data_IF_365237875751
#
_entry.id   IF_365237875751
#
_cell.length_a   1.000
_cell.length_b   1.000
_cell.length_c   1.000
_cell.angle_alpha   90.00
_cell.angle_beta   90.00
_cell.angle_gamma   90.00
#
_symmetry.space_group_name_H-M   'P 1'
#
loop_
_entity.id
_entity.type
_entity.pdbx_description
1 polymer ?
#
# COMPACT_ATOMS: atom_id res chain seq x y z
N UNK A 1 -0.43 36.06 0.90
CA UNK A 1 -1.43 35.29 0.75
C UNK A 1 -1.13 33.66 1.96
N UNK A 2 -0.81 33.92 3.06
CA UNK A 2 -0.03 32.78 3.60
C UNK A 2 -0.91 31.53 2.97
N UNK A 3 -0.31 31.03 2.48
CA UNK A 3 -0.41 29.60 2.18
C UNK A 3 -1.13 28.51 3.17
N UNK A 4 -2.25 28.06 3.00
CA UNK A 4 -2.83 27.22 3.48
C UNK A 4 -1.89 25.97 4.09
N UNK A 5 -1.77 25.23 5.50
CA UNK A 5 -1.91 24.10 5.28
C UNK A 5 -2.08 22.70 4.43
N UNK A 6 -1.10 22.24 4.10
CA UNK A 6 -2.16 20.81 3.13
C UNK A 6 -2.91 20.30 4.26
N UNK A 7 -4.07 19.80 3.13
CA UNK A 7 -4.84 18.59 3.63
C UNK A 7 -4.38 17.28 3.85
N UNK A 8 -4.28 16.43 4.95
CA UNK A 8 -3.72 15.18 4.75
C UNK A 8 -4.60 14.33 4.09
N UNK A 9 -4.41 13.63 3.56
CA UNK A 9 -5.06 12.26 2.71
C UNK A 9 -4.26 10.62 3.51
N UNK A 10 -5.38 10.53 4.63
CA UNK A 10 -4.96 9.30 5.10
C UNK A 10 -5.07 7.97 3.94
N UNK A 11 -4.29 7.21 3.59
CA UNK A 11 -4.77 5.97 2.73
C UNK A 11 -4.30 4.70 3.71
N UNK A 12 -5.31 3.91 4.05
CA UNK A 12 -5.05 2.97 4.62
C UNK A 12 -4.84 1.70 3.42
N UNK A 13 -3.57 0.92 3.73
CA UNK A 13 -3.21 0.13 2.41
C UNK A 13 -2.41 -0.93 3.11
N UNK A 14 -2.34 -2.00 2.28
CA UNK A 14 -1.30 -3.34 2.53
C UNK A 14 -0.84 -3.54 1.00
N UNK A 15 0.25 -3.98 1.20
CA UNK A 15 1.35 -4.59 -0.02
C UNK A 15 0.96 -5.08 -0.94
N UNK A 16 -0.35 -6.73 -0.62
CA UNK A 16 -0.61 -7.85 -0.50
C UNK A 16 -1.36 -7.56 -1.27
N UNK A 17 -2.10 -5.95 -1.21
CA UNK A 17 -4.15 -5.77 -1.68
C UNK A 17 -3.60 -5.25 -2.89
N UNK A 18 -4.23 -6.41 -4.25
CA UNK A 18 -4.41 -6.07 -5.58
C UNK A 18 -5.48 -4.40 -5.59
N UNK A 19 -6.08 -4.64 -5.12
CA UNK A 19 -6.92 -3.62 -4.84
C UNK A 19 -6.29 -1.94 -4.37
N UNK A 20 -5.08 -2.48 -3.07
CA UNK A 20 -4.39 -0.96 -3.11
C UNK A 20 -3.33 -0.64 -4.22
N UNK A 21 -2.87 -1.36 -4.57
CA UNK A 21 -2.16 -1.20 -5.81
C UNK A 21 -2.51 -0.50 -6.93
N UNK A 22 -4.07 -0.61 -7.19
CA UNK A 22 -4.85 -0.23 -8.14
C UNK A 22 -5.14 1.70 -7.60
N UNK A 23 -5.28 1.63 -6.58
CA UNK A 23 -6.23 2.42 -5.68
C UNK A 23 -4.90 3.70 -5.25
N UNK A 24 -3.32 3.53 -5.24
CA UNK A 24 -2.19 4.07 -5.33
C UNK A 24 -1.87 4.15 -6.58
N UNK A 25 -2.03 4.11 -7.27
CA UNK A 25 -2.11 4.56 -9.13
C UNK A 25 -3.08 5.41 -9.56
N UNK A 26 -4.24 5.36 -8.86
CA UNK A 26 -5.65 6.12 -8.57
C UNK A 26 -5.30 7.75 -8.33
N UNK A 27 -4.50 7.52 -7.28
CA UNK A 27 -4.26 9.00 -6.53
C UNK A 27 -3.16 9.80 -6.95
N UNK A 28 -1.91 8.95 -7.45
CA UNK A 28 -0.92 9.38 -7.79
C UNK A 28 -0.80 10.87 -8.18
N UNK A 29 -0.98 11.49 -8.94
CA UNK A 29 -1.04 12.36 -9.36
C UNK A 29 -1.90 13.64 -8.54
N UNK A 30 -2.60 13.29 -7.53
CA UNK A 30 -3.29 14.06 -6.60
C UNK A 30 -2.70 14.94 -5.75
N UNK A 31 -1.45 14.87 -5.42
CA UNK A 31 -0.63 15.77 -4.65
C UNK A 31 0.70 16.73 -6.03
N UNK A 32 0.05 16.41 -7.01
CA UNK A 32 0.57 17.45 -7.57
C UNK A 32 -0.30 18.59 -8.26
N UNK A 33 -1.90 18.30 -7.96
CA UNK A 33 -2.51 19.16 -8.35
C UNK A 33 -3.59 19.82 -7.38
N UNK A 34 -3.20 19.39 -5.91
CA UNK A 34 -3.81 19.55 -5.01
C UNK A 34 -2.72 19.59 -3.88
N UNK A 35 -3.42 20.87 -3.06
CA UNK A 35 -2.39 21.01 -1.73
C UNK A 35 -2.77 20.73 -0.56
N UNK A 36 -1.94 18.99 -1.17
CA UNK A 36 -2.49 17.64 -0.11
C UNK A 36 -1.34 17.21 -0.08
N UNK A 37 -1.01 16.61 1.97
CA UNK A 37 0.30 15.58 1.99
C UNK A 37 -1.13 14.06 1.97
N UNK A 38 0.06 13.08 1.41
CA UNK A 38 -0.81 11.79 1.08
C UNK A 38 0.14 10.82 2.57
N UNK A 39 -0.45 10.37 3.76
CA UNK A 39 -0.11 9.67 4.60
C UNK A 39 -0.59 8.16 4.71
N UNK A 40 -0.06 7.19 4.30
CA UNK A 40 0.43 5.91 4.35
C UNK A 40 -0.45 5.27 5.74
N UNK A 41 -0.76 4.67 6.22
CA UNK A 41 -1.90 4.11 7.11
C UNK A 41 -1.72 2.40 7.23
N UNK A 42 -0.50 1.83 7.78
CA UNK A 42 -0.64 0.33 7.03
C UNK A 42 -1.74 -0.22 7.69
N UNK A 43 -1.83 -1.40 6.98
CA UNK A 43 -3.23 -2.36 7.31
C UNK A 43 -3.00 -3.91 7.12
N UNK A 44 -3.17 -4.91 8.22
CA UNK A 44 -2.92 -5.88 8.44
C UNK A 44 -3.96 -6.55 7.84
N UNK A 45 -3.83 -7.17 6.47
CA UNK A 45 -4.88 -7.65 5.55
C UNK A 45 -4.71 -9.15 5.99
N UNK A 46 -3.55 -9.89 5.81
CA UNK A 46 -3.31 -11.36 6.42
C UNK A 46 -2.19 -11.77 6.88
N UNK A 47 -2.24 -11.06 8.34
CA UNK A 47 -0.76 -10.64 9.40
C UNK A 47 -1.00 -12.57 9.96
N UNK A 48 -1.61 -13.29 9.54
CA UNK A 48 -1.25 -15.00 10.08
C UNK A 48 -0.65 -15.63 9.26
N UNK A 49 0.02 -14.65 7.56
CA UNK A 49 0.31 -15.78 6.72
C UNK A 49 1.35 -16.10 7.23
N UNK A 50 2.17 -17.41 6.65
CA UNK A 50 3.47 -17.77 7.27
C UNK A 50 4.61 -17.25 6.47
N UNK A 51 5.84 -17.13 6.96
CA UNK A 51 6.84 -16.65 6.07
C UNK A 51 7.25 -17.01 4.47
N UNK A 52 7.00 -18.23 4.23
CA UNK A 52 7.04 -18.68 3.18
C UNK A 52 6.03 -18.37 2.33
N UNK A 53 5.02 -17.72 3.07
CA UNK A 53 3.32 -17.79 2.05
C UNK A 53 2.67 -18.48 2.12
N UNK A 54 1.80 -18.46 1.44
CA UNK A 54 -0.14 -19.26 1.60
C UNK A 54 -0.27 -18.91 0.22
N UNK A 55 -0.94 -20.11 -0.59
CA UNK A 55 -1.59 -20.40 -1.92
C UNK A 55 -2.79 -19.50 -1.78
N UNK A 56 -3.35 -19.10 -2.68
CA UNK A 56 -4.74 -18.25 -2.82
C UNK A 56 -5.81 -19.17 -2.57
N UNK A 57 -6.10 -20.09 -3.43
CA UNK A 57 -6.49 -21.46 -3.52
C UNK A 57 -7.08 -21.94 -1.64
N UNK A 58 -5.71 -21.77 -1.04
CA UNK A 58 -5.63 -22.52 0.44
C UNK A 58 -6.61 -21.53 1.38
N UNK A 59 -5.94 -20.55 1.12
CA UNK A 59 -6.45 -18.68 1.84
C UNK A 59 -8.15 -18.66 1.43
N UNK A 60 -8.70 -18.73 0.44
CA UNK A 60 -9.70 -17.81 -0.15
C UNK A 60 -10.84 -19.47 0.01
N UNK A 61 -9.98 -20.91 0.54
CA UNK A 61 -11.04 -22.05 0.12
C UNK A 61 -11.84 -22.15 -1.31
N UNK A 62 -11.19 -21.81 -2.20
CA UNK A 62 -11.65 -21.61 -3.77
C UNK A 62 -10.93 -22.35 -4.62
N UNK A 63 -11.30 -23.39 -5.18
CA UNK A 63 -10.71 -23.85 -6.44
C UNK A 63 -10.00 -22.83 -7.35
N UNK A 64 -8.54 -24.09 -8.37
CA UNK A 64 -7.70 -23.01 -8.91
C UNK A 64 -8.50 -22.00 -10.15
N UNK A 65 -9.84 -22.56 -10.35
CA UNK A 65 -10.34 -21.97 -11.90
C UNK A 65 -11.07 -20.20 -10.89
N UNK A 66 -11.57 -20.67 -9.90
CA UNK A 66 -12.00 -18.89 -9.22
C UNK A 66 -10.24 -18.51 -9.29
N UNK A 67 -9.57 -18.92 -8.42
CA UNK A 67 -8.53 -17.82 -8.59
C UNK A 67 -8.08 -17.38 -9.87
N UNK A 68 -7.87 -18.07 -11.16
CA UNK A 68 -7.63 -17.57 -12.30
C UNK A 68 -8.96 -16.89 -12.78
N UNK A 69 -9.85 -16.81 -12.11
CA UNK A 69 -11.36 -16.00 -12.55
C UNK A 69 -11.11 -14.51 -12.15
N UNK A 70 -10.43 -14.23 -10.73
CA UNK A 70 -9.99 -12.94 -10.05
C UNK A 70 -8.79 -12.58 -10.49
N UNK A 71 -8.02 -13.60 -11.26
CA UNK A 71 -6.70 -12.75 -11.31
C UNK A 71 -6.95 -12.22 -13.12
N UNK A 72 -8.02 -12.78 -13.88
CA UNK A 72 -8.10 -12.19 -15.16
C UNK A 72 -8.97 -11.12 -15.07
N UNK A 73 -10.14 -11.13 -13.91
CA UNK A 73 -10.96 -9.69 -13.83
C UNK A 73 -9.72 -8.84 -12.75
N UNK A 74 -8.94 -8.80 -12.06
CA UNK A 74 -7.97 -7.39 -11.77
C UNK A 74 -7.00 -7.32 -13.00
N UNK A 75 -6.52 -8.56 -13.69
CA UNK A 75 -5.87 -7.86 -14.79
C UNK A 75 -6.31 -6.95 -15.55
N UNK A 76 -7.55 -7.02 -16.39
CA UNK A 76 -8.21 -6.05 -16.69
C UNK A 76 -8.82 -5.05 -16.41
N UNK A 77 -8.53 -4.45 -15.17
CA UNK A 77 -9.04 -3.72 -14.23
C UNK A 77 -7.58 -3.07 -14.26
N UNK A 78 -5.98 -3.74 -13.71
CA UNK A 78 -5.08 -2.76 -14.04
C UNK A 78 -4.56 -2.68 -15.71
N UNK A 79 -4.98 -3.29 -16.29
CA UNK A 79 -4.73 -3.30 -17.79
C UNK A 79 -5.37 -1.53 -18.32
N UNK A 80 -6.78 -1.58 -17.66
CA UNK A 80 -7.21 -0.44 -18.37
C UNK A 80 -6.79 1.21 -17.40
N UNK A 81 -6.03 0.84 -16.56
CA UNK A 81 -5.53 1.70 -15.29
C UNK A 81 -4.06 2.20 -15.75
N UNK A 82 -3.63 1.25 -16.76
CA UNK A 82 -1.98 1.33 -17.60
C UNK A 82 -1.18 0.59 -16.28
N UNK A 83 -1.31 -0.18 -15.51
CA UNK A 83 -0.83 -0.73 -14.66
C UNK A 83 -0.01 -2.05 -14.92
N UNK A 84 1.06 -2.30 -14.82
CA UNK A 84 1.21 -3.59 -15.24
C UNK A 84 0.42 -5.11 -13.81
N UNK A 85 0.71 -6.27 -13.87
CA UNK A 85 -0.25 -7.09 -13.78
C UNK A 85 0.29 -8.83 -14.23
N UNK A 86 0.67 -9.39 -13.08
CA UNK A 86 1.03 -11.07 -13.09
C UNK A 86 0.16 -11.50 -12.16
N UNK A 87 -0.40 -12.40 -12.81
CA UNK A 87 -1.32 -13.93 -12.19
C UNK A 87 -0.76 -14.12 -11.24
N UNK A 88 -1.04 -14.12 -9.75
CA UNK A 88 -0.53 -14.59 -8.56
C UNK A 88 -1.20 -15.70 -8.00
N UNK A 89 -0.42 -16.85 -7.77
CA UNK A 89 -0.81 -17.64 -6.89
C UNK A 89 -0.81 -17.80 -5.81
N UNK A 90 -0.14 -16.98 -4.81
CA UNK A 90 0.65 -16.74 -3.13
C UNK A 90 -0.03 -15.68 -2.70
N UNK A 91 -0.06 -15.45 -1.42
CA UNK A 91 0.14 -14.40 -0.65
C UNK A 91 1.12 -14.64 -0.17
N UNK A 92 1.54 -13.12 0.59
CA UNK A 92 3.10 -13.22 1.41
C UNK A 92 2.71 -12.34 3.10
N UNK A 93 3.36 -12.55 3.68
CA UNK A 93 3.18 -12.17 5.51
C UNK A 93 4.02 -10.22 4.48
N UNK A 94 3.07 -9.15 4.68
CA UNK A 94 3.53 -7.48 4.15
C UNK A 94 4.36 -7.24 5.63
N UNK A 95 4.39 -7.67 6.72
CA UNK A 95 4.41 -7.31 8.15
C UNK A 95 5.94 -6.36 7.69
N UNK A 96 7.14 -7.00 7.36
CA UNK A 96 8.50 -6.37 7.16
C UNK A 96 8.79 -5.77 6.35
N UNK A 97 7.76 -5.63 4.96
CA UNK A 97 7.94 -4.48 3.73
C UNK A 97 7.21 -3.15 4.31
N UNK A 98 6.09 -3.54 5.30
CA UNK A 98 5.26 -2.56 6.33
C UNK A 98 6.34 -1.45 6.78
N UNK A 99 7.30 -2.47 7.68
CA UNK A 99 8.27 -1.49 8.42
C UNK A 99 9.61 -1.34 7.78
N UNK A 100 9.46 -1.42 6.56
CA UNK A 100 10.86 -0.64 5.66
C UNK A 100 9.88 0.46 5.07
N UNK A 101 8.77 0.26 4.69
CA UNK A 101 7.94 1.47 4.37
C UNK A 101 8.09 3.03 5.47
N UNK A 102 7.64 2.35 6.48
CA UNK A 102 7.72 3.17 7.39
C UNK A 102 8.38 3.82 7.95
N UNK A 103 9.65 3.31 8.01
CA UNK A 103 10.96 3.81 7.72
C UNK A 103 11.16 4.75 6.25
N UNK A 104 11.17 4.53 5.14
CA UNK A 104 11.37 5.66 4.17
C UNK A 104 10.08 6.26 4.62
N UNK A 105 9.05 6.44 4.64
CA UNK A 105 7.87 7.75 5.07
C UNK A 105 9.04 8.61 6.02
N UNK A 106 9.53 7.95 7.46
CA UNK A 106 10.30 9.12 8.37
C UNK A 106 11.69 9.64 7.48
N UNK A 107 11.76 9.12 6.51
CA UNK A 107 12.91 9.83 5.56
C UNK A 107 12.32 11.00 4.75
N UNK A 108 11.41 10.84 4.57
CA UNK A 108 10.71 12.06 3.49
C UNK A 108 10.41 11.17 2.08
N UNK A 109 10.63 9.84 2.01
CA UNK A 109 10.61 9.10 0.59
C UNK A 109 9.23 9.12 0.40
N UNK A 110 8.42 9.76 -0.08
CA UNK A 110 6.76 9.55 -0.23
C UNK A 110 6.09 8.45 -1.17
N UNK A 111 7.46 7.92 -1.78
CA UNK A 111 6.57 7.03 -3.14
C UNK A 111 7.82 5.64 -3.49
N UNK A 112 9.01 6.00 -3.45
CA UNK A 112 9.79 5.28 -4.85
C UNK A 112 9.78 3.69 -3.94
N UNK A 113 9.73 3.59 -2.43
CA UNK A 113 9.55 1.96 -1.78
C UNK A 113 8.48 1.65 -2.09
N UNK A 114 7.32 2.31 -1.92
CA UNK A 114 6.03 1.93 -1.87
C UNK A 114 5.80 1.45 -3.22
N UNK A 115 6.01 1.74 -4.46
CA UNK A 115 6.08 1.63 -5.77
C UNK A 115 6.67 0.27 -6.10
N UNK A 116 7.51 0.55 -5.62
CA UNK A 116 8.50 -0.85 -5.61
C UNK A 116 8.01 -2.16 -4.88
N UNK A 117 7.75 -2.07 -3.47
CA UNK A 117 7.06 -3.23 -3.31
C UNK A 117 5.72 -3.79 -3.73
N UNK A 118 5.08 -3.26 -4.12
CA UNK A 118 3.91 -2.92 -4.94
C UNK A 118 4.40 -4.21 -6.14
N UNK A 119 5.07 -3.35 -7.20
CA UNK A 119 5.88 -4.06 -8.07
C UNK A 119 6.49 -5.20 -7.89
N UNK A 120 7.32 -5.53 -6.94
CA UNK A 120 7.86 -7.15 -6.77
C UNK A 120 6.57 -8.07 -6.61
N UNK A 121 5.82 -7.43 -5.71
CA UNK A 121 4.65 -8.62 -5.53
C UNK A 121 3.84 -8.77 -6.22
N UNK A 122 3.62 -7.74 -7.21
CA UNK A 122 2.23 -7.97 -8.61
C UNK A 122 2.93 -8.11 -9.69
N UNK A 123 3.99 -8.12 -10.42
CA UNK A 123 4.60 -7.96 -11.43
C UNK A 123 5.77 -9.07 -11.19
N UNK A 124 6.58 -8.45 -10.45
CA UNK A 124 7.67 -9.91 -10.04
C UNK A 124 7.31 -10.86 -9.61
N UNK A 125 5.95 -11.04 -8.71
CA UNK A 125 5.84 -12.23 -8.03
C UNK A 125 6.41 -12.42 -6.70
N UNK A 126 7.34 -11.41 -6.17
CA UNK A 126 8.50 -12.05 -5.32
C UNK A 126 7.50 -12.24 -3.94
N UNK A 127 8.36 -12.75 -2.94
CA UNK A 127 7.93 -12.77 -1.63
C UNK A 127 8.17 -11.28 -1.05
N UNK A 128 7.46 -10.08 -0.84
CA UNK A 128 7.57 -9.23 0.32
C UNK A 128 7.96 -9.44 1.80
N UNK A 129 7.79 -10.81 1.97
CA UNK A 129 7.99 -11.16 3.50
C UNK A 129 9.44 -11.54 3.25
N UNK A 130 10.26 -11.99 2.30
CA UNK A 130 11.88 -12.62 2.91
C UNK A 130 12.57 -11.22 2.53
N UNK A 131 13.64 -11.18 4.16
CA UNK A 131 14.36 -10.00 4.00
C UNK A 131 15.66 -9.87 3.02
N UNK A 132 15.63 -11.15 2.47
CA UNK A 132 16.93 -10.70 1.31
C UNK A 132 15.93 -10.22 -0.22
N UNK A 133 15.31 -10.45 -0.46
CA UNK A 133 14.11 -9.68 -1.45
C UNK A 133 13.82 -8.23 -1.25
N UNK A 134 13.28 -7.86 0.68
CA UNK A 134 13.45 -7.05 0.50
C UNK A 134 14.67 -6.13 0.93
N UNK A 135 15.74 -6.39 1.35
CA UNK A 135 16.64 -5.22 1.02
C UNK A 135 17.37 -5.06 -0.36
N UNK A 136 17.01 -6.08 -1.19
CA UNK A 136 17.38 -5.88 -2.91
C UNK A 136 16.59 -4.98 -3.27
N UNK A 137 14.99 -4.90 -3.10
CA UNK A 137 14.21 -3.80 -3.57
C UNK A 137 14.71 -2.49 -2.47
N UNK A 138 14.95 -2.60 -1.55
CA UNK A 138 15.62 -1.66 -0.82
C UNK A 138 17.25 -0.66 -1.26
N UNK A 139 17.72 -1.13 -2.04
CA UNK A 139 19.07 -1.23 -2.56
C UNK A 139 18.63 -0.68 -4.01
N UNK A 140 17.68 -1.12 -4.74
CA UNK A 140 17.46 -0.76 -5.95
C UNK A 140 16.72 0.53 -6.33
N UNK A 141 16.35 1.38 -4.86
CA UNK A 141 16.00 2.24 -4.56
C UNK A 141 16.84 3.31 -4.13
N UNK A 142 18.03 2.66 -4.29
CA UNK A 142 18.98 4.10 -4.01
C UNK A 142 19.41 4.05 -2.10
N UNK A 143 18.50 2.85 -1.17
CA UNK A 143 18.25 3.66 -0.06
C UNK A 143 19.47 2.71 0.55
N UNK A 144 19.63 3.51 1.87
CA UNK A 144 20.94 2.66 2.63
C UNK A 144 20.72 1.50 3.37
N UNK A 145 20.73 0.33 2.80
CA UNK A 145 21.15 -1.05 2.93
C UNK A 145 21.53 -1.09 4.61
N UNK A 146 22.50 -0.68 4.68
CA UNK A 146 22.76 -1.49 6.29
C UNK A 146 22.32 -0.76 7.17
N UNK A 147 21.42 0.55 7.18
CA UNK A 147 20.37 1.14 7.65
C UNK A 147 19.07 0.11 7.75
N UNK A 148 18.44 -0.49 6.79
CA UNK A 148 17.42 -1.37 6.44
C UNK A 148 17.69 -2.19 6.96
N UNK A 149 19.05 -3.11 6.73
CA UNK A 149 18.78 -4.32 8.15
C UNK A 149 18.84 -4.06 9.53
N UNK A 150 19.26 -3.12 9.75
CA UNK A 150 18.91 -2.83 11.20
C UNK A 150 17.50 -3.03 11.42
N UNK A 151 16.92 -1.97 10.68
CA UNK A 151 15.47 -1.61 10.78
C UNK A 151 14.38 -2.85 10.91
N UNK A 152 15.36 -4.23 10.32
CA UNK A 152 14.57 -5.42 10.23
C UNK A 152 14.96 -5.92 11.09
N UNK A 153 15.90 -6.05 11.47
CA UNK A 153 16.94 -7.36 12.58
C UNK A 153 16.64 -6.93 14.21
N UNK A 154 16.57 -5.13 14.18
CA UNK A 154 16.30 -4.34 15.52
C UNK A 154 14.43 -4.26 15.22
N UNK A 155 13.75 -4.42 14.47
CA UNK A 155 12.32 -4.14 14.26
C UNK A 155 12.05 -3.06 14.67
N UNK A 156 13.04 -1.65 14.40
CA UNK A 156 12.91 -0.30 14.83
C UNK A 156 11.78 0.36 14.14
N UNK A 157 10.98 0.19 13.50
CA UNK A 157 9.48 0.71 12.92
C UNK A 157 8.45 -0.25 13.41
N UNK A 158 8.89 -1.30 13.98
CA UNK A 158 7.26 -2.23 14.88
C UNK A 158 6.55 -1.42 15.46
N UNK A 159 6.50 -0.84 16.33
CA UNK A 159 5.79 0.24 17.36
C UNK A 159 4.95 1.10 16.32
N UNK A 160 5.59 1.53 15.01
CA UNK A 160 4.60 2.87 14.45
C UNK A 160 3.81 1.86 13.46
N UNK A 161 4.23 0.45 12.81
CA UNK A 161 3.00 -0.01 12.20
C UNK A 161 2.11 -0.89 13.18
N UNK A 162 2.56 -1.46 14.16
CA UNK A 162 1.27 -1.47 15.65
C UNK A 162 0.38 -0.74 15.64
N UNK A 163 0.92 0.60 15.99
CA UNK A 163 0.04 2.11 15.71
C UNK A 163 -1.08 2.37 14.66
N UNK A 164 -0.40 1.79 13.68
CA UNK A 164 -1.21 2.19 11.91
C UNK A 164 -2.04 0.40 12.38
N UNK A 165 -1.41 -0.29 12.52
CA UNK A 165 -2.79 -1.69 12.81
C UNK A 165 -4.16 -1.15 13.52
N UNK A 166 -3.57 -0.35 14.86
CA UNK A 166 -3.89 0.11 16.29
C UNK A 166 -4.91 0.88 15.23
N UNK A 167 -5.21 2.02 14.76
CA UNK A 167 -5.55 3.16 14.11
C UNK A 167 -6.50 2.39 13.05
N UNK A 168 -6.45 1.63 12.40
CA UNK A 168 -7.41 0.83 11.71
C UNK A 168 -8.23 0.41 11.75
N UNK A 169 -8.27 -0.27 13.40
CA UNK A 169 -9.37 -0.30 14.12
C UNK A 169 -10.45 0.61 15.07
N UNK A 170 -9.29 1.65 15.59
CA UNK A 170 -10.29 2.69 16.14
C UNK A 170 -11.52 3.64 14.60
N UNK A 171 -10.62 3.41 14.08
CA UNK A 171 -11.24 4.22 12.88
C UNK A 171 -12.42 3.13 12.05
N UNK A 172 -12.40 1.95 12.64
CA UNK A 172 -13.49 0.85 12.31
C UNK A 172 -13.49 0.65 10.50
N UNK A 173 -12.01 0.59 9.79
CA UNK A 173 -11.68 0.39 8.66
C UNK A 173 -11.28 -1.47 8.38
N UNK A 174 -12.25 -2.03 7.58
CA UNK A 174 -12.64 -3.47 7.41
C UNK A 174 -12.32 -3.79 6.07
N UNK A 175 -12.01 -2.94 5.40
CA UNK A 175 -11.19 -3.34 3.91
C UNK A 175 -9.83 -2.23 3.58
N UNK A 176 -9.65 -2.61 2.31
CA UNK A 176 -8.76 -1.56 1.79
C UNK A 176 -8.37 -2.17 0.67
N UNK A 177 -8.19 -0.63 -0.35
CA UNK A 177 -7.70 0.64 0.15
C UNK A 177 -8.87 1.20 0.91
N UNK A 178 -8.69 2.44 1.97
CA UNK A 178 -9.59 3.15 2.60
C UNK A 178 -8.82 4.51 2.41
N UNK A 179 -9.26 5.69 1.98
CA UNK A 179 -8.85 6.97 1.60
C UNK A 179 -10.02 7.84 3.17
N UNK A 180 -9.08 8.19 4.09
CA UNK A 180 -9.61 9.47 4.96
C UNK A 180 -9.34 10.65 5.08
N UNK A 181 -9.91 11.76 5.08
CA UNK A 181 -9.69 13.23 4.74
C UNK A 181 -10.70 14.23 6.20
N UNK A 182 -10.42 14.57 6.55
CA UNK A 182 -10.85 15.53 7.96
C UNK A 182 -12.76 14.67 8.18
N UNK A 183 -12.03 13.68 8.74
CA UNK A 183 -13.07 12.71 9.04
C UNK A 183 -14.58 12.04 8.38
N UNK A 184 -13.95 11.99 7.06
CA UNK A 184 -14.81 11.60 6.05
C UNK A 184 -14.29 10.48 4.92
N UNK A 185 -14.49 9.53 4.82
CA UNK A 185 -13.62 7.91 4.33
C UNK A 185 -14.81 7.66 2.91
N UNK A 186 -13.65 6.90 1.73
CA UNK A 186 -13.96 6.54 0.93
C UNK A 186 -13.55 4.75 0.84
N UNK A 187 -14.27 4.12 0.65
CA UNK A 187 -13.34 2.44 0.54
C UNK A 187 -13.68 1.86 -0.76
N UNK A 188 -12.56 1.12 -0.69
CA UNK A 188 -12.27 0.67 -2.07
C UNK A 188 -11.40 1.23 -3.14
N UNK A 189 -11.19 0.41 -3.75
CA UNK A 189 -10.01 1.36 -4.92
C UNK A 189 -10.90 2.88 -5.95
N UNK A 190 -11.43 3.80 -5.27
CA UNK A 190 -12.27 4.76 -6.14
C UNK A 190 -11.66 5.24 -7.26
N UNK A 191 -12.44 5.91 -8.38
CA UNK A 191 -11.68 6.42 -9.34
C UNK A 191 -11.28 7.71 -8.58
N UNK A 192 -10.19 8.01 -9.10
CA UNK A 192 -8.72 9.39 -8.89
C UNK A 192 -10.02 10.72 -8.30
N UNK A 193 -11.25 10.81 -9.61
CA UNK A 193 -11.98 11.38 -9.11
C UNK A 193 -12.69 11.42 -8.23
N UNK A 194 -12.79 10.56 -7.82
CA UNK A 194 -13.99 10.10 -6.47
C UNK A 194 -12.94 11.06 -5.31
N UNK A 195 -11.83 10.56 -5.14
CA UNK A 195 -10.97 11.16 -3.86
C UNK A 195 -10.70 12.57 -4.14
N UNK A 196 -10.36 13.30 -5.10
CA UNK A 196 -10.32 14.39 -4.96
C UNK A 196 -11.64 15.15 -5.07
N UNK A 197 -12.60 14.91 -4.93
CA UNK A 197 -14.12 15.45 -4.99
C UNK A 197 -14.09 15.32 -3.28
N UNK A 198 -13.46 14.51 -2.60
CA UNK A 198 -13.25 14.02 -1.26
C UNK A 198 -12.35 15.51 -0.85
N UNK A 199 -11.15 15.52 -1.10
CA UNK A 199 -10.23 16.50 -0.44
C UNK A 199 -11.08 17.83 -1.15
N UNK A 200 -11.13 18.21 -1.66
CA UNK A 200 -11.90 19.41 -2.03
C UNK A 200 -13.04 19.49 -1.19
N UNK A 201 -13.91 18.76 -0.70
CA UNK A 201 -15.37 18.58 0.07
C UNK A 201 -14.42 18.90 1.60
N UNK A 202 -13.61 18.29 1.81
CA UNK A 202 -12.59 19.03 3.89
C UNK A 202 -11.67 20.43 2.72
N UNK A 203 -11.80 21.10 2.11
CA UNK A 203 -11.14 22.66 1.93
C UNK A 203 -9.86 22.38 1.25
N UNK A 204 -9.37 21.25 0.49
CA UNK A 204 -8.17 21.42 -0.48
C UNK A 204 -8.68 22.21 -1.39
N UNK A 205 -7.23 22.77 -1.77
CA UNK A 205 -7.34 23.79 -2.48
C UNK A 205 -6.53 23.47 -4.06
N UNK A 206 -6.92 24.03 -5.17
CA UNK A 206 -5.63 23.63 -6.43
C UNK A 206 -4.37 23.90 -5.65
N UNK A 207 -3.49 23.47 -6.57
CA UNK A 207 -2.10 24.19 -6.40
C UNK A 207 -1.89 25.17 -7.41
#
# INVERSE_FOLDING_TARGET
MTASDPIVLEVFSDYVCPWCYLGENRIRSLPDRLNITVKRVHFPLHPETPAEGRKLQDMFGVPAEEIAAKNTRMRGLMEADGLPYTDRSHTYNSRLAQEIGAWADSLGIERGIHDAFFHAYFVDRLNIGDQDIILKIVADCGLDVDMATRVLNERLFKDMVDADWQKSHQYGVTGVPTFVAGGRGLVGAQPGEAVEQLMMSVGATPR
#
